data_IF_359262977813
#
_entry.id   IF_359262977813
#
_cell.length_a   1.000
_cell.length_b   1.000
_cell.length_c   1.000
_cell.angle_alpha   90.00
_cell.angle_beta   90.00
_cell.angle_gamma   90.00
#
_symmetry.space_group_name_H-M   'P 1'
#
loop_
_entity.id
_entity.type
_entity.pdbx_description
1 polymer ?
#
# COMPACT_ATOMS: atom_id res chain seq x y z
N UNK A 1 -25.79 -11.82 37.72
CA UNK A 1 -25.86 -13.24 36.56
C UNK A 1 -25.46 -13.38 35.72
N UNK A 2 -24.31 -13.41 35.23
CA UNK A 2 -23.78 -13.61 33.82
C UNK A 2 -24.23 -14.54 33.38
N UNK A 3 -25.03 -14.59 31.99
CA UNK A 3 -25.75 -15.53 31.13
C UNK A 3 -24.07 -15.99 30.44
N UNK A 4 -23.81 -17.13 30.26
CA UNK A 4 -22.76 -17.66 29.38
C UNK A 4 -23.68 -18.39 28.30
N UNK A 5 -23.18 -17.85 27.09
CA UNK A 5 -23.59 -18.66 26.01
C UNK A 5 -22.93 -19.77 25.69
N UNK A 6 -23.19 -20.71 25.70
CA UNK A 6 -22.48 -22.21 25.10
C UNK A 6 -22.99 -22.17 24.10
N UNK A 7 -21.85 -22.33 22.72
CA UNK A 7 -22.16 -22.14 21.46
C UNK A 7 -21.67 -24.07 21.01
N UNK A 8 -22.70 -23.90 20.71
CA UNK A 8 -22.21 -25.78 20.49
C UNK A 8 -21.79 -25.55 19.17
N UNK A 9 -20.65 -26.32 19.09
CA UNK A 9 -19.66 -26.53 17.55
C UNK A 9 -20.56 -27.84 17.03
N UNK A 10 -21.54 -27.58 16.00
CA UNK A 10 -21.69 -28.47 15.30
C UNK A 10 -20.65 -29.00 13.91
N UNK A 11 -19.96 -30.14 14.44
CA UNK A 11 -19.20 -30.75 13.37
C UNK A 11 -19.90 -30.80 11.82
N UNK A 12 -19.42 -30.42 11.28
CA UNK A 12 -20.53 -30.04 10.10
C UNK A 12 -19.62 -30.96 9.12
N UNK A 13 -19.56 -32.27 8.75
CA UNK A 13 -18.47 -33.14 7.79
C UNK A 13 -18.36 -32.03 6.28
N UNK A 14 -16.83 -31.60 6.27
CA UNK A 14 -16.91 -31.10 4.74
C UNK A 14 -16.89 -31.94 3.97
N UNK A 15 -17.48 -31.90 2.84
CA UNK A 15 -18.13 -32.15 1.51
C UNK A 15 -16.38 -31.75 0.86
N UNK A 16 -15.63 -32.43 0.06
CA UNK A 16 -14.69 -31.78 -0.56
C UNK A 16 -15.76 -30.78 -2.01
N UNK A 17 -14.82 -29.25 -1.10
CA UNK A 17 -15.07 -28.28 -2.56
C UNK A 17 -14.37 -28.74 -3.36
N UNK A 18 -15.17 -28.38 -4.34
CA UNK A 18 -14.40 -28.91 -5.54
C UNK A 18 -13.17 -27.76 -5.67
N UNK A 19 -11.66 -28.31 -5.63
CA UNK A 19 -10.74 -26.84 -6.07
C UNK A 19 -11.39 -25.68 -7.04
N UNK A 20 -12.03 -24.69 -6.44
CA UNK A 20 -12.52 -23.46 -7.06
C UNK A 20 -11.60 -23.17 -8.34
N UNK A 21 -11.37 -23.31 -9.45
CA UNK A 21 -10.72 -22.32 -10.32
C UNK A 21 -9.84 -21.49 -9.38
N UNK A 22 -8.28 -21.66 -9.27
CA UNK A 22 -7.93 -20.50 -8.59
C UNK A 22 -8.05 -19.10 -8.90
N UNK A 23 -9.08 -18.69 -8.23
CA UNK A 23 -8.98 -16.91 -8.95
C UNK A 23 -7.39 -16.18 -9.12
N UNK A 24 -7.69 -15.85 -10.46
CA UNK A 24 -6.69 -14.87 -10.64
C UNK A 24 -6.10 -13.77 -9.51
N UNK A 25 -4.86 -14.01 -8.97
CA UNK A 25 -4.48 -12.83 -8.49
C UNK A 25 -4.80 -11.17 -8.58
N UNK A 26 -5.30 -10.61 -8.08
CA UNK A 26 -5.72 -9.57 -8.77
C UNK A 26 -4.65 -7.95 -7.32
N UNK A 27 -4.82 -7.00 -7.95
CA UNK A 27 -4.22 -5.68 -7.92
C UNK A 27 -5.28 -5.22 -7.16
N UNK A 28 -5.32 -4.71 -5.86
CA UNK A 28 -5.89 -3.51 -4.94
C UNK A 28 -5.94 -2.67 -5.54
N UNK A 29 -6.85 -1.52 -6.22
CA UNK A 29 -7.04 -0.28 -6.28
C UNK A 29 -7.46 0.45 -5.00
N UNK A 30 -6.65 1.57 -4.46
CA UNK A 30 -7.10 2.60 -3.99
C UNK A 30 -7.25 4.01 -4.01
N UNK A 31 -8.17 4.89 -3.78
CA UNK A 31 -8.02 5.89 -4.77
C UNK A 31 -8.30 7.18 -3.85
N UNK A 32 -7.78 8.22 -3.34
CA UNK A 32 -7.76 9.10 -2.73
C UNK A 32 -8.68 10.46 -3.64
N UNK A 33 -9.03 11.62 -3.39
CA UNK A 33 -9.68 12.25 -3.63
C UNK A 33 -8.72 13.44 -4.14
N UNK A 34 -9.30 15.41 -3.35
CA UNK A 34 -8.76 16.04 -3.69
C UNK A 34 -8.35 17.19 -2.52
N UNK A 35 -8.33 16.44 -1.52
CA UNK A 35 -8.07 16.94 0.31
C UNK A 35 -6.88 15.76 0.11
N UNK A 36 -6.19 16.15 1.59
CA UNK A 36 -5.20 15.59 1.90
C UNK A 36 -5.72 14.44 2.68
N UNK A 37 -4.78 13.15 1.91
CA UNK A 37 -5.50 11.83 2.34
C UNK A 37 -4.46 11.05 2.70
N UNK A 38 -4.30 9.90 3.95
CA UNK A 38 -4.06 9.05 5.23
C UNK A 38 -4.36 7.72 4.25
N UNK A 39 -2.91 6.84 3.78
CA UNK A 39 -3.11 5.28 4.03
C UNK A 39 -2.61 5.04 4.80
N UNK A 40 -2.65 3.83 5.77
CA UNK A 40 -1.81 2.97 6.43
C UNK A 40 -1.79 1.46 5.87
N UNK A 41 -0.98 1.00 5.25
CA UNK A 41 -1.64 -1.07 4.52
C UNK A 41 -0.46 -1.63 5.34
N UNK A 42 -1.06 -2.53 6.23
CA UNK A 42 0.23 -3.74 7.29
C UNK A 42 -0.56 -4.83 7.03
N UNK A 43 0.20 -6.19 6.97
CA UNK A 43 -0.22 -7.32 7.19
C UNK A 43 -0.29 -7.16 8.36
N UNK A 44 -2.12 -8.15 8.80
CA UNK A 44 -2.34 -8.67 10.04
C UNK A 44 -1.18 -9.50 10.91
N UNK A 45 -1.18 -9.51 12.52
CA UNK A 45 0.07 -10.48 13.09
C UNK A 45 -0.12 -11.95 12.57
N UNK A 46 -1.05 -12.44 12.09
CA UNK A 46 -0.68 -13.84 11.46
C UNK A 46 -0.06 -14.34 10.20
N UNK A 47 -0.58 -12.58 9.66
CA UNK A 47 0.51 -12.50 8.51
C UNK A 47 -0.96 -13.14 6.78
N UNK A 48 -1.73 -12.92 7.30
CA UNK A 48 -3.34 -13.88 6.49
C UNK A 48 -4.05 -12.87 6.03
N UNK A 49 -3.91 -11.62 6.21
CA UNK A 49 -4.66 -10.50 5.88
C UNK A 49 -3.94 -9.11 5.51
N UNK A 50 -4.33 -8.34 5.15
CA UNK A 50 -3.98 -6.94 4.85
C UNK A 50 -4.68 -5.84 5.56
N UNK A 51 -4.43 -5.12 6.95
CA UNK A 51 -5.55 -3.89 7.11
C UNK A 51 -5.02 -2.86 6.73
N UNK A 52 -5.78 -2.01 6.06
CA UNK A 52 -5.95 -0.97 5.34
C UNK A 52 -6.77 -0.07 6.25
N UNK A 53 -6.05 1.28 7.23
CA UNK A 53 -6.96 2.65 7.71
C UNK A 53 -6.19 3.53 6.85
N UNK A 54 -7.96 4.36 6.97
CA UNK A 54 -7.99 5.61 5.71
C UNK A 54 -8.25 6.57 6.90
N UNK A 55 -8.28 8.43 6.60
CA UNK A 55 -8.44 8.90 6.75
C UNK A 55 -10.13 9.63 6.16
N UNK A 56 -10.17 8.82 5.03
CA UNK A 56 -10.99 9.07 4.10
C UNK A 56 -11.72 7.50 3.83
N UNK A 57 -13.64 7.77 3.46
CA UNK A 57 -14.23 6.29 3.82
C UNK A 57 -13.49 5.35 2.38
N UNK A 58 -13.32 4.28 2.41
CA UNK A 58 -12.81 3.35 1.41
C UNK A 58 -13.93 2.86 1.21
N UNK A 59 -13.56 2.64 0.05
CA UNK A 59 -15.14 1.64 -1.41
C UNK A 59 -14.01 1.20 -2.28
N UNK A 60 -14.18 -0.12 -1.70
CA UNK A 60 -13.65 -0.88 -2.58
C UNK A 60 -14.26 -1.81 -3.73
N UNK A 61 -14.36 -2.14 -5.03
CA UNK A 61 -15.20 -2.79 -5.95
C UNK A 61 -14.86 -4.87 -5.38
N UNK A 62 -16.10 -5.60 -5.01
CA UNK A 62 -15.27 -7.20 -5.23
C UNK A 62 -15.42 -7.77 -3.56
N UNK A 63 -15.37 -8.95 -3.34
CA UNK A 63 -15.53 -9.66 -2.19
C UNK A 63 -14.49 -10.03 -1.42
N UNK A 64 -13.06 -9.32 -2.01
CA UNK A 64 -11.73 -9.00 -0.95
C UNK A 64 -11.51 -8.71 0.43
N UNK A 65 -12.30 -7.98 0.33
CA UNK A 65 -12.27 -6.97 1.74
C UNK A 65 -13.35 -6.95 2.35
N UNK A 66 -13.45 -6.75 3.36
CA UNK A 66 -14.70 -6.21 4.56
C UNK A 66 -14.06 -5.32 4.98
N UNK A 67 -15.61 -4.65 5.43
CA UNK A 67 -15.29 -3.73 6.48
C UNK A 67 -15.47 -4.01 7.89
N UNK A 68 -14.47 -4.05 9.17
CA UNK A 68 -15.18 -4.58 10.75
C UNK A 68 -16.43 -3.24 10.88
N UNK A 69 -17.21 -3.81 11.54
CA UNK A 69 -18.23 -3.94 11.92
C UNK A 69 -18.16 -1.96 12.33
N UNK A 70 -19.20 -1.17 11.74
CA UNK A 70 -18.94 0.46 12.41
C UNK A 70 -17.69 1.57 12.31
N UNK A 71 -16.60 0.90 11.46
CA UNK A 71 -15.49 1.81 10.91
C UNK A 71 -15.38 1.86 9.52
N UNK A 72 -15.99 2.75 8.88
CA UNK A 72 -15.82 2.50 7.24
C UNK A 72 -14.74 3.33 6.83
N UNK A 73 -13.23 3.39 7.65
CA UNK A 73 -12.20 4.14 7.14
C UNK A 73 -11.40 3.06 7.27
N UNK A 74 -11.67 1.70 8.07
CA UNK A 74 -10.85 0.46 7.76
C UNK A 74 -11.37 -0.62 7.06
N UNK A 75 -10.15 -1.62 6.34
CA UNK A 75 -10.21 -2.47 5.73
C UNK A 75 -9.89 -3.63 6.12
N UNK A 76 -10.35 -4.77 5.85
CA UNK A 76 -9.29 -6.11 6.07
C UNK A 76 -9.27 -7.22 4.65
N UNK A 77 -8.51 -7.15 4.50
CA UNK A 77 -8.40 -8.08 2.89
C UNK A 77 -7.76 -9.37 2.65
N UNK A 78 -7.85 -10.05 2.45
CA UNK A 78 -7.52 -11.41 2.66
C UNK A 78 -6.16 -11.35 1.75
N UNK A 79 -5.00 -11.45 2.30
CA UNK A 79 -3.59 -11.58 1.56
C UNK A 79 -3.61 -12.54 0.22
N UNK A 80 -3.79 -14.35 0.63
CA UNK A 80 -3.42 -14.54 -0.71
C UNK A 80 -3.76 -14.51 -1.64
N UNK A 81 -4.77 -13.96 -2.31
CA UNK A 81 -5.51 -13.13 -3.56
C UNK A 81 -5.22 -11.97 -4.12
N UNK A 82 -4.10 -11.42 -2.81
CA UNK A 82 -3.43 -9.72 -3.28
C UNK A 82 -2.26 -9.91 -4.01
N UNK A 83 -2.12 -9.56 -5.31
CA UNK A 83 -0.67 -9.51 -6.54
C UNK A 83 -0.07 -8.40 -5.74
N UNK A 84 -0.45 -7.25 -5.15
CA UNK A 84 0.23 -5.73 -5.49
C UNK A 84 -0.93 -5.21 -5.14
N UNK A 85 -0.53 -3.99 -4.92
CA UNK A 85 -1.25 -2.60 -4.29
C UNK A 85 -1.30 -1.48 -5.40
N UNK A 86 -2.38 -0.58 -5.72
CA UNK A 86 -2.42 0.71 -6.71
C UNK A 86 -2.78 1.42 -5.74
N UNK A 87 -2.25 2.75 -5.46
CA UNK A 87 -2.71 3.99 -4.94
C UNK A 87 -2.91 5.11 -5.41
N UNK A 88 -3.58 5.83 -5.53
CA UNK A 88 -3.79 6.72 -6.25
C UNK A 88 -4.27 8.32 -4.86
N UNK A 89 -3.65 8.66 -4.62
CA UNK A 89 -3.58 9.49 -3.53
C UNK A 89 -4.47 11.01 -3.67
N UNK A 90 -4.18 11.31 -5.39
CA UNK A 90 -4.87 12.94 -5.80
C UNK A 90 -4.45 13.50 -5.54
N UNK A 91 -4.84 14.53 -4.81
CA UNK A 91 -4.70 16.29 -4.71
C UNK A 91 -4.54 16.15 -3.41
N UNK A 92 -3.79 17.21 -3.18
CA UNK A 92 -3.84 17.64 -1.35
C UNK A 92 -2.71 17.20 -0.99
N UNK A 93 -2.19 17.63 0.27
CA UNK A 93 -0.60 16.76 1.07
C UNK A 93 -1.01 15.28 1.62
N UNK A 94 -0.61 14.57 1.07
CA UNK A 94 -1.29 12.93 1.05
C UNK A 94 -0.21 12.73 2.38
N UNK A 95 -0.43 11.33 2.46
CA UNK A 95 0.39 10.58 3.40
C UNK A 95 -0.04 8.48 3.01
N UNK A 96 0.87 8.03 2.51
CA UNK A 96 0.53 6.64 2.41
C UNK A 96 1.68 6.22 2.82
N UNK A 97 1.42 4.93 3.29
CA UNK A 97 2.18 4.15 4.23
C UNK A 97 2.03 2.68 4.11
N UNK A 98 2.85 1.86 3.41
CA UNK A 98 3.08 0.75 3.22
C UNK A 98 3.51 0.30 4.77
N UNK A 99 3.86 -0.97 5.17
CA UNK A 99 4.60 -1.64 6.17
C UNK A 99 5.21 -2.52 5.48
N UNK A 100 6.92 -2.38 5.98
CA UNK A 100 8.20 -2.83 5.48
C UNK A 100 8.10 -4.26 5.36
N UNK A 101 6.99 -5.18 5.69
CA UNK A 101 6.59 -6.28 5.60
C UNK A 101 5.81 -6.88 4.63
N UNK A 102 5.02 -5.80 3.88
CA UNK A 102 4.37 -6.49 2.59
C UNK A 102 5.50 -7.07 1.21
N UNK A 103 5.20 -7.88 1.10
CA UNK A 103 5.86 -8.85 0.52
C UNK A 103 5.40 -8.36 -0.99
N UNK A 104 4.22 -7.73 -1.71
CA UNK A 104 3.66 -8.05 -3.00
C UNK A 104 4.76 -6.58 -3.17
N UNK A 105 4.30 -6.18 -4.64
CA UNK A 105 4.54 -4.74 -5.26
C UNK A 105 3.66 -4.16 -4.88
N UNK A 106 3.97 -2.84 -4.76
CA UNK A 106 3.15 -1.56 -4.54
C UNK A 106 3.09 -0.40 -5.63
N UNK A 107 2.35 0.04 -6.29
CA UNK A 107 2.68 1.52 -7.15
C UNK A 107 1.51 2.23 -6.75
N UNK A 108 2.53 3.64 -6.27
CA UNK A 108 2.24 4.66 -5.68
C UNK A 108 1.60 5.93 -6.23
N UNK A 109 1.01 6.91 -6.40
CA UNK A 109 0.87 7.92 -6.92
C UNK A 109 0.35 9.29 -6.36
N UNK A 110 1.10 9.81 -5.68
CA UNK A 110 0.95 11.42 -5.04
C UNK A 110 -0.41 12.02 -5.24
N UNK A 111 0.39 12.85 -6.79
CA UNK A 111 -0.72 13.18 -7.07
C UNK A 111 -0.06 14.97 -7.42
N UNK A 112 -0.75 15.68 -6.41
CA UNK A 112 -0.89 17.15 -6.62
C UNK A 112 -0.75 17.74 -5.26
N UNK A 113 0.65 18.03 -4.94
CA UNK A 113 0.70 18.24 -3.42
C UNK A 113 2.14 18.18 -2.92
N UNK A 114 2.34 18.29 -1.49
CA UNK A 114 3.26 18.04 -0.63
C UNK A 114 3.11 16.52 -0.33
N UNK A 115 3.71 15.41 -0.82
CA UNK A 115 3.14 13.90 -0.53
C UNK A 115 4.47 13.00 0.39
N UNK A 116 3.83 12.75 1.29
CA UNK A 116 4.96 11.83 2.46
C UNK A 116 4.24 9.97 1.67
N UNK A 117 5.58 9.39 0.83
CA UNK A 117 5.41 8.25 0.37
C UNK A 117 5.99 7.07 0.61
N UNK A 118 5.72 5.78 1.43
CA UNK A 118 6.34 4.82 1.40
C UNK A 118 5.71 3.40 1.10
N UNK A 119 6.80 3.20 0.47
CA UNK A 119 6.48 1.79 -0.52
C UNK A 119 6.54 0.75 0.67
N UNK A 120 6.85 -0.70 0.26
CA UNK A 120 6.67 -1.50 1.09
C UNK A 120 8.07 -2.19 1.44
N UNK A 121 7.70 -3.95 0.72
CA UNK A 121 9.37 -4.71 1.46
C UNK A 121 9.47 -5.64 0.13
N UNK A 122 8.69 -5.28 -0.92
CA UNK A 122 9.25 -5.91 -2.36
C UNK A 122 9.60 -4.93 -3.60
N UNK A 123 10.27 -4.99 -4.86
CA UNK A 123 9.75 -4.03 -5.54
C UNK A 123 8.82 -3.22 -6.01
N UNK A 124 9.11 -1.80 -5.43
CA UNK A 124 8.20 -0.84 -5.73
C UNK A 124 8.45 0.40 -6.84
N UNK A 125 6.72 0.63 -7.12
CA UNK A 125 7.07 1.74 -7.92
C UNK A 125 6.44 3.05 -7.10
N UNK A 126 7.35 3.97 -6.66
CA UNK A 126 6.53 5.52 -6.56
C UNK A 126 6.90 7.03 -7.23
N UNK A 127 5.54 6.95 -7.12
CA UNK A 127 5.72 8.60 -8.18
C UNK A 127 4.86 9.67 -7.18
N UNK A 128 6.00 11.04 -7.00
CA UNK A 128 5.18 11.63 -6.27
C UNK A 128 4.68 12.86 -7.00
N UNK A 129 4.82 13.27 -7.73
CA UNK A 129 3.93 14.45 -9.01
C UNK A 129 4.16 15.64 -8.47
N UNK A 130 3.26 16.70 -9.00
CA UNK A 130 3.96 17.80 -8.77
C UNK A 130 3.76 19.03 -7.39
N UNK A 131 4.98 19.01 -6.77
CA UNK A 131 5.06 19.41 -4.98
C UNK A 131 6.37 19.11 -4.52
N UNK A 132 6.56 19.73 -3.18
CA UNK A 132 7.88 19.12 -2.44
C UNK A 132 7.83 17.51 -1.91
N UNK A 133 7.97 16.88 -2.21
CA UNK A 133 7.55 15.36 -1.92
C UNK A 133 8.21 15.00 -1.42
N UNK A 134 8.64 13.47 -0.44
CA UNK A 134 9.30 13.22 0.49
C UNK A 134 8.64 11.64 -0.08
N UNK A 135 9.77 10.51 -0.38
CA UNK A 135 9.42 9.51 -1.15
C UNK A 135 10.41 8.42 -0.52
N UNK A 136 9.59 7.20 -0.77
CA UNK A 136 10.98 6.02 0.16
C UNK A 136 10.48 5.18 -0.51
N UNK A 137 11.15 4.21 -1.44
CA UNK A 137 11.26 2.58 -1.38
C UNK A 137 11.17 1.65 -0.51
N UNK A 138 12.34 1.66 0.28
CA UNK A 138 12.56 0.82 1.27
C UNK A 138 13.22 -0.42 0.83
N UNK A 139 13.03 -1.44 1.16
CA UNK A 139 13.84 -3.02 0.85
C UNK A 139 13.03 -3.09 -0.58
N UNK A 140 13.62 -3.57 -1.67
CA UNK A 140 13.22 -4.30 -3.29
C UNK A 140 14.37 -3.19 -3.86
N UNK A 141 14.13 -3.49 -5.23
CA UNK A 141 14.38 -3.03 -6.41
C UNK A 141 13.42 -1.94 -6.31
N UNK A 142 14.06 -1.01 -6.51
CA UNK A 142 12.65 0.06 -6.27
C UNK A 142 12.81 0.97 -7.28
N UNK A 143 12.13 1.61 -8.17
CA UNK A 143 11.71 2.98 -8.97
C UNK A 143 10.54 3.67 -8.25
N UNK A 144 11.79 4.93 -8.33
CA UNK A 144 10.99 6.26 -7.33
C UNK A 144 11.01 7.53 -8.52
N UNK A 145 10.11 7.89 -8.86
CA UNK A 145 10.10 9.49 -9.54
C UNK A 145 9.24 10.63 -8.58
N UNK A 146 9.97 11.59 -8.36
CA UNK A 146 9.52 12.73 -7.87
C UNK A 146 8.71 13.48 -8.21
N UNK A 147 9.32 14.53 -9.52
CA UNK A 147 8.37 14.80 -10.51
C UNK A 147 8.73 16.59 -10.53
N UNK A 148 7.98 17.78 -10.73
CA UNK A 148 8.26 19.21 -10.50
C UNK A 148 8.31 19.32 -9.02
N UNK A 149 9.33 20.02 -8.53
CA UNK A 149 9.31 20.24 -7.14
C UNK A 149 10.74 19.95 -6.66
N UNK A 150 10.80 20.08 -4.92
CA UNK A 150 12.55 20.11 -4.75
C UNK A 150 11.87 18.64 -3.45
N UNK A 151 12.32 17.82 -4.14
CA UNK A 151 11.98 16.51 -3.99
C UNK A 151 13.05 15.76 -3.02
N UNK A 152 12.79 15.01 -1.53
CA UNK A 152 13.10 13.86 -1.46
C UNK A 152 13.15 12.58 -1.19
N UNK A 153 13.92 11.72 -2.27
CA UNK A 153 14.07 10.34 -2.52
C UNK A 153 14.84 9.31 -1.77
N UNK A 154 14.72 8.14 -1.71
CA UNK A 154 15.21 7.39 -0.33
C UNK A 154 14.78 5.94 -1.02
N UNK A 155 15.89 5.24 -1.60
CA UNK A 155 15.77 3.73 -2.20
C UNK A 155 15.51 2.92 -1.07
N UNK A 156 16.88 2.58 -0.55
CA UNK A 156 16.90 1.63 0.62
C UNK A 156 17.72 0.48 0.22
N UNK A 157 17.21 -0.81 1.51
CA UNK A 157 18.43 -1.66 0.65
C UNK A 157 17.63 -1.93 -1.11
N UNK A 158 18.56 -2.49 -2.08
CA UNK A 158 17.99 -2.86 -3.26
C UNK A 158 18.59 -1.78 -4.32
N UNK A 159 18.78 -2.70 -5.65
CA UNK A 159 19.12 -1.74 -6.79
C UNK A 159 17.91 -0.31 -7.42
N UNK A 160 18.00 -0.09 -6.62
CA UNK A 160 16.92 1.40 -7.14
C UNK A 160 17.05 2.09 -8.03
N UNK A 161 16.11 2.32 -8.53
CA UNK A 161 16.54 3.64 -10.05
C UNK A 161 15.73 5.10 -9.00
N UNK A 162 16.40 5.54 -8.75
CA UNK A 162 15.68 7.30 -8.46
C UNK A 162 15.77 8.67 -9.43
N UNK A 163 14.74 8.99 -9.79
CA UNK A 163 14.76 10.35 -10.90
C UNK A 163 13.95 11.09 -9.83
N UNK A 164 14.78 12.55 -9.57
CA UNK A 164 14.49 13.69 -8.86
C UNK A 164 13.63 14.29 -10.07
N UNK A 165 13.77 14.90 -10.92
CA UNK A 165 13.03 15.51 -11.89
C UNK A 165 13.87 16.97 -12.35
N UNK A 166 12.58 18.28 -12.35
CA UNK A 166 13.12 19.58 -12.22
C UNK A 166 13.43 19.99 -11.13
N UNK A 167 14.02 20.69 -11.25
CA UNK A 167 14.20 21.63 -9.55
C UNK A 167 15.62 21.22 -8.87
N UNK A 168 15.52 20.94 -7.58
CA UNK A 168 16.71 20.90 -6.89
C UNK A 168 16.52 19.99 -5.57
N UNK A 169 16.66 18.49 -6.20
CA UNK A 169 16.42 16.83 -5.38
C UNK A 169 17.46 17.06 -4.76
N UNK A 170 16.96 15.92 -3.41
CA UNK A 170 17.64 14.95 -2.78
C UNK A 170 17.66 13.63 -3.03
N UNK A 171 18.31 13.10 -3.37
CA UNK A 171 18.70 11.67 -3.78
C UNK A 171 19.62 10.57 -3.00
N UNK A 172 19.18 9.37 -2.12
CA UNK A 172 19.61 8.75 -1.82
C UNK A 172 19.71 7.15 -2.52
N UNK A 173 20.13 6.51 -2.41
CA UNK A 173 20.26 5.38 -3.17
C UNK A 173 20.10 4.23 -2.24
N UNK A 174 21.13 4.27 -0.71
CA UNK A 174 20.93 3.03 0.21
C UNK A 174 21.83 2.16 -0.31
N UNK A 175 22.00 0.97 0.33
CA UNK A 175 23.08 -0.15 0.53
C UNK A 175 22.51 -0.89 -1.40
N UNK A 176 24.06 -1.02 -2.26
CA UNK A 176 23.13 -1.61 -3.43
C UNK A 176 23.58 -0.85 -4.85
N UNK A 177 22.81 -1.37 -5.84
CA UNK A 177 23.62 -0.58 -7.33
C UNK A 177 22.69 -0.21 -7.50
N UNK A 178 22.64 1.27 -7.00
CA UNK A 178 21.59 2.14 -7.40
C UNK A 178 21.99 3.33 -8.56
N UNK A 179 20.22 4.02 -9.39
CA UNK A 179 20.83 4.38 -10.39
C UNK A 179 20.35 5.87 -10.08
N UNK A 180 20.74 6.84 -9.95
CA UNK A 180 20.35 8.47 -9.43
C UNK A 180 20.84 9.29 -10.40
N UNK A 181 19.51 9.52 -11.03
CA UNK A 181 19.08 10.61 -11.85
C UNK A 181 18.77 12.14 -11.02
N UNK A 182 19.04 12.96 -10.94
CA UNK A 182 18.62 14.38 -10.36
C UNK A 182 17.69 15.28 -11.29
#
# INVERSE_FOLDING_TARGET
MKKAILIALTLLAALPVPLADAAEPVNLLISGGRENNGFHIALTADGRDYAIVSTVSLEVGGNLCEHPEEVPTELLCTAPEIAGFEVNSGGGADSVFFTSDIPVPVTIRGGGGNDKLYGGGASDKVVGGPGDDLLFGRRGDDWILGGPGRDRLSGGPGNDQLRGGPDKDKLSGGPGQNQLIP
#
